data_IF_883967958981
#
_entry.id   IF_883967958981
#
_cell.length_a   1.000
_cell.length_b   1.000
_cell.length_c   1.000
_cell.angle_alpha   90.00
_cell.angle_beta   90.00
_cell.angle_gamma   90.00
#
_symmetry.space_group_name_H-M   'P 1'
#
loop_
_entity.id
_entity.type
_entity.pdbx_description
1 polymer ?
#
# COMPACT_ATOMS: atom_id res chain seq x y z
N UNK A 1 -1.18 -7.19 -0.34
CA UNK A 1 -1.56 -6.30 -1.20
C UNK A 1 -2.89 -6.45 -1.22
N UNK A 2 -3.63 -5.23 -0.99
CA UNK A 2 -4.90 -5.17 -1.05
C UNK A 2 -5.59 -4.08 -2.38
N UNK A 3 -6.70 -4.56 -2.64
CA UNK A 3 -7.24 -3.71 -4.03
C UNK A 3 -8.29 -3.24 -3.29
N UNK A 4 -8.81 -1.70 -3.54
CA UNK A 4 -9.98 -1.22 -3.18
C UNK A 4 -10.42 -0.64 -4.66
N UNK A 5 -11.65 -0.62 -4.49
CA UNK A 5 -12.43 0.38 -5.97
C UNK A 5 -13.65 0.83 -5.21
N UNK A 6 -13.95 1.91 -6.02
CA UNK A 6 -14.54 3.34 -5.38
C UNK A 6 -14.23 3.92 -6.64
N UNK A 7 -14.80 5.54 -6.63
CA UNK A 7 -15.25 6.58 -7.16
C UNK A 7 -13.78 7.30 -7.84
N UNK A 8 -13.19 7.50 -8.93
CA UNK A 8 -12.08 7.95 -9.37
C UNK A 8 -11.84 9.24 -8.54
N UNK A 9 -12.49 10.03 -8.08
CA UNK A 9 -12.64 11.50 -6.98
C UNK A 9 -11.55 10.67 -5.75
N UNK A 10 -11.75 9.28 -5.50
CA UNK A 10 -11.14 9.37 -3.90
C UNK A 10 -10.50 8.56 -3.95
N UNK A 11 -9.56 8.17 -5.05
CA UNK A 11 -8.35 7.83 -5.53
C UNK A 11 -7.50 8.43 -5.30
N UNK A 12 -7.39 9.39 -5.20
CA UNK A 12 -6.07 10.59 -4.81
C UNK A 12 -6.42 10.61 -3.25
N UNK A 13 -7.35 10.76 -2.54
CA UNK A 13 -7.79 10.91 -1.25
C UNK A 13 -7.03 9.62 -0.57
N UNK A 14 -7.29 8.43 -1.03
CA UNK A 14 -6.29 7.03 -0.54
C UNK A 14 -5.06 7.34 -0.89
N UNK A 15 -4.41 8.33 -1.32
CA UNK A 15 -2.78 8.11 -1.55
C UNK A 15 -2.68 9.22 -0.52
N UNK A 16 -3.46 9.74 -0.47
CA UNK A 16 -3.21 10.97 0.35
C UNK A 16 -2.86 10.55 1.94
N UNK A 17 -4.05 9.63 1.84
CA UNK A 17 -4.30 9.03 3.59
C UNK A 17 -3.03 7.98 3.67
N UNK A 18 -2.83 7.19 2.70
CA UNK A 18 -2.15 5.90 2.73
C UNK A 18 -0.22 6.91 3.51
N UNK A 19 -0.16 7.94 2.79
CA UNK A 19 1.46 8.82 3.08
C UNK A 19 0.82 9.52 4.48
N UNK A 20 0.34 10.04 4.74
CA UNK A 20 0.07 10.72 5.96
C UNK A 20 0.13 9.79 7.01
N UNK A 21 -1.04 9.01 7.61
CA UNK A 21 -1.29 8.23 8.29
C UNK A 21 -0.55 6.53 8.06
N UNK A 22 -1.31 6.32 7.16
CA UNK A 22 -0.96 4.76 6.94
C UNK A 22 0.91 4.15 7.07
N UNK A 23 1.75 5.01 6.45
CA UNK A 23 2.65 4.95 6.31
C UNK A 23 3.89 4.99 7.38
N UNK A 24 3.29 6.17 7.93
CA UNK A 24 4.02 6.56 9.12
C UNK A 24 3.91 5.76 10.23
N UNK A 25 2.34 5.33 10.63
CA UNK A 25 2.34 3.97 11.30
C UNK A 25 3.04 2.94 11.11
N UNK A 26 2.87 2.24 9.96
CA UNK A 26 3.66 1.14 9.74
C UNK A 26 4.87 1.07 9.88
N UNK A 27 5.82 2.38 9.67
CA UNK A 27 7.05 2.26 9.93
C UNK A 27 7.60 1.94 11.33
N UNK A 28 6.50 1.96 12.39
CA UNK A 28 7.34 1.42 13.95
C UNK A 28 6.46 -0.08 13.83
N UNK A 29 6.65 -0.69 12.63
CA UNK A 29 6.52 -2.06 12.47
C UNK A 29 7.88 -2.85 11.55
N UNK A 30 8.57 -4.04 12.78
CA UNK A 30 9.96 -4.58 12.77
C UNK A 30 9.22 -4.93 11.22
N UNK A 31 10.17 -4.82 10.50
CA UNK A 31 10.59 -5.58 9.05
C UNK A 31 9.73 -4.86 7.93
N UNK A 32 9.49 -3.72 8.40
CA UNK A 32 8.54 -3.01 7.32
C UNK A 32 9.61 -2.48 6.18
N UNK A 33 9.72 -2.23 4.80
CA UNK A 33 10.04 -2.14 3.94
C UNK A 33 9.64 -0.63 3.09
N UNK A 34 8.16 -0.71 3.36
CA UNK A 34 7.78 0.45 2.01
C UNK A 34 6.72 0.03 1.56
N UNK A 35 5.66 1.10 1.39
CA UNK A 35 4.48 0.85 0.51
C UNK A 35 4.44 1.64 -0.94
N UNK A 36 3.51 1.11 -1.71
CA UNK A 36 3.13 1.31 -3.01
C UNK A 36 1.70 1.61 -2.85
N UNK A 37 1.61 2.83 -3.22
CA UNK A 37 0.12 3.34 -3.77
C UNK A 37 -0.16 3.19 -4.91
N UNK A 38 -0.88 2.16 -6.30
CA UNK A 38 -1.05 2.26 -7.27
C UNK A 38 -2.32 2.89 -7.85
N UNK A 39 -2.67 3.71 -8.73
CA UNK A 39 -3.67 3.81 -8.86
C UNK A 39 -4.24 3.43 -10.57
N UNK A 40 -5.62 2.66 -10.95
CA UNK A 40 -5.48 2.86 -11.94
C UNK A 40 -7.14 3.09 -12.10
N UNK A 41 -7.34 4.55 -13.09
CA UNK A 41 -8.78 5.38 -12.60
C UNK A 41 -9.61 4.55 -14.13
N UNK A 42 -9.09 4.17 -14.74
CA UNK A 42 -10.10 3.70 -15.75
C UNK A 42 -10.87 2.81 -15.52
N UNK A 43 -10.40 1.15 -14.45
CA UNK A 43 -11.39 0.74 -13.85
C UNK A 43 -11.19 0.90 -12.28
N UNK A 44 -11.18 1.98 -11.77
CA UNK A 44 -11.86 2.95 -10.71
C UNK A 44 -11.09 1.86 -9.28
N UNK A 45 -9.66 1.85 -9.72
CA UNK A 45 -9.14 0.96 -8.57
C UNK A 45 -7.98 1.42 -7.77
N UNK A 46 -7.56 1.21 -6.43
CA UNK A 46 -6.55 1.43 -5.85
C UNK A 46 -5.86 -0.10 -5.46
N UNK A 47 -4.49 -0.05 -5.28
CA UNK A 47 -3.53 -1.06 -4.83
C UNK A 47 -2.44 -0.48 -3.80
N UNK A 48 -3.01 -1.33 -2.44
CA UNK A 48 -1.81 -0.75 -1.44
C UNK A 48 -1.17 -1.86 -1.18
N UNK A 49 0.41 -2.10 -1.74
CA UNK A 49 1.17 -3.09 -1.39
C UNK A 49 2.00 -2.76 -0.46
N UNK A 50 2.59 -3.09 0.69
CA UNK A 50 3.32 -3.22 1.56
C UNK A 50 4.53 -4.12 1.43
N UNK A 51 5.41 -3.61 1.45
CA UNK A 51 6.89 -4.64 1.75
C UNK A 51 7.49 -4.92 2.95
N UNK A 52 7.40 -6.54 3.30
CA UNK A 52 8.16 -6.88 4.60
C UNK A 52 9.41 -7.83 4.16
N UNK A 53 10.57 -7.57 5.59
CA UNK A 53 11.64 -8.07 5.27
C UNK A 53 11.31 -9.70 5.18
N UNK A 54 10.03 -10.11 5.14
CA UNK A 54 10.09 -11.87 6.13
C UNK A 54 8.56 -12.28 6.07
N UNK A 55 8.03 -13.89 6.14
CA UNK A 55 6.46 -13.53 5.31
C UNK A 55 6.14 -13.61 7.23
N UNK A 56 7.32 -14.02 8.41
CA UNK A 56 7.04 -13.85 9.78
C UNK A 56 6.65 -12.34 9.89
N UNK A 57 7.25 -11.30 9.42
CA UNK A 57 7.38 -9.84 9.78
C UNK A 57 5.87 -9.13 9.52
N UNK A 58 5.00 -9.72 8.20
CA UNK A 58 3.88 -9.85 7.67
C UNK A 58 2.62 -10.37 8.54
N UNK A 59 2.63 -11.40 8.66
CA UNK A 59 1.84 -12.32 9.69
C UNK A 59 1.68 -11.21 10.99
N UNK A 60 3.14 -10.83 11.61
CA UNK A 60 2.79 -10.41 12.86
C UNK A 60 1.70 -8.93 12.87
N UNK A 61 2.12 -8.48 11.80
CA UNK A 61 1.37 -6.84 11.35
C UNK A 61 0.21 -7.59 10.80
N UNK A 62 -0.38 -8.70 10.47
CA UNK A 62 -1.47 -8.48 9.28
C UNK A 62 -2.52 -8.19 10.26
N UNK A 63 -2.89 -8.38 11.34
CA UNK A 63 -4.48 -8.07 12.13
C UNK A 63 -4.36 -6.54 12.23
N UNK A 64 -3.80 -6.06 12.50
CA UNK A 64 -3.23 -4.12 12.84
C UNK A 64 -3.54 -3.63 11.30
N UNK A 65 -2.71 -4.69 10.50
CA UNK A 65 -2.78 -4.07 8.99
C UNK A 65 -4.02 -3.71 8.60
N UNK A 66 -4.67 -5.02 8.63
CA UNK A 66 -6.01 -4.96 7.93
C UNK A 66 -7.15 -4.29 8.66
N UNK A 67 -7.06 -3.76 10.20
CA UNK A 67 -7.80 -2.95 10.28
C UNK A 67 -8.12 -1.19 9.79
N UNK A 68 -6.50 -1.32 9.68
CA UNK A 68 -6.36 0.61 9.17
C UNK A 68 -6.76 0.01 7.96
N UNK A 69 -6.63 -0.79 6.96
CA UNK A 69 -6.91 -1.07 5.49
C UNK A 69 -7.98 -0.80 5.55
N UNK A 70 -8.93 -1.45 6.51
CA UNK A 70 -10.97 -1.28 6.31
C UNK A 70 -11.42 -0.11 6.81
N UNK A 71 -10.53 0.57 7.36
CA UNK A 71 -10.70 2.20 7.55
C UNK A 71 -10.54 3.12 7.00
N UNK A 72 -9.17 2.61 6.23
CA UNK A 72 -8.77 3.86 5.04
C UNK A 72 -9.74 3.63 3.85
N UNK A 73 -10.46 2.56 3.53
CA UNK A 73 -11.50 2.21 2.32
C UNK A 73 -12.12 2.93 2.91
N UNK A 74 -12.91 2.76 4.05
CA UNK A 74 -14.26 3.49 4.76
C UNK A 74 -14.59 5.14 4.75
N UNK A 75 -13.14 5.33 5.12
CA UNK A 75 -12.45 7.31 5.34
C UNK A 75 -12.65 7.65 3.54
N UNK A 76 -12.16 6.88 2.57
CA UNK A 76 -12.41 7.50 1.53
C UNK A 76 -13.05 6.92 0.54
N UNK A 77 -13.82 6.02 1.15
CA UNK A 77 -14.89 5.68 0.63
C UNK A 77 -15.55 4.48 -0.78
N UNK A 78 -14.43 3.63 -0.46
CA UNK A 78 -13.85 3.15 -1.27
C UNK A 78 -14.40 1.42 -0.54
N UNK A 79 -14.72 0.58 -1.37
CA UNK A 79 -14.31 -1.13 -1.27
C UNK A 79 -13.48 -1.66 -1.15
N UNK A 80 -12.74 -3.11 -0.13
CA UNK A 80 -11.92 -3.90 -0.68
C UNK A 80 -12.52 -4.95 -0.88
N UNK A 81 -11.73 -5.29 -2.31
CA UNK A 81 -12.63 -5.89 -3.28
C UNK A 81 -11.31 -7.59 -3.49
N UNK A 82 -10.02 -7.27 -3.33
CA UNK A 82 -8.96 -7.86 -3.24
C UNK A 82 -8.08 -8.16 -1.89
N UNK A 83 -7.70 -9.05 -1.58
CA UNK A 83 -6.59 -9.27 -0.84
C UNK A 83 -5.54 -10.45 -1.07
N UNK A 84 -4.22 -10.13 -0.99
CA UNK A 84 -3.84 -11.31 -1.67
C UNK A 84 -1.69 -11.39 -0.89
N UNK A 85 -1.43 -12.22 -0.35
CA UNK A 85 0.17 -11.95 -0.42
C UNK A 85 1.49 -12.88 -1.33
N UNK A 86 2.07 -12.22 -1.64
CA UNK A 86 2.98 -12.71 -2.60
C UNK A 86 4.67 -12.55 -1.93
N UNK A 87 5.26 -13.48 -2.87
CA UNK A 87 6.78 -13.41 -2.31
C UNK A 87 7.13 -12.77 -3.41
N UNK A 88 7.95 -11.99 -3.15
CA UNK A 88 9.05 -10.85 -4.27
C UNK A 88 10.29 -11.61 -4.59
N UNK A 89 9.93 -12.22 -5.83
CA UNK A 89 11.72 -13.25 -5.97
C UNK A 89 12.38 -12.39 -7.31
N UNK A 90 11.84 -11.60 -7.54
CA UNK A 90 12.51 -10.48 -8.55
C UNK A 90 12.10 -9.39 -8.30
N UNK A 91 13.19 -8.23 -8.94
CA UNK A 91 13.40 -7.03 -8.86
C UNK A 91 14.01 -6.13 -9.42
N UNK A 92 13.85 -4.92 -9.72
CA UNK A 92 14.84 -4.33 -11.02
C UNK A 92 14.18 -2.85 -10.77
N UNK A 93 15.18 -1.94 -10.33
CA UNK A 93 15.07 -0.59 -10.46
C UNK A 93 16.21 -0.17 -11.60
N UNK A 94 15.74 1.09 -12.06
CA UNK A 94 16.54 2.14 -13.08
C UNK A 94 17.25 3.11 -12.12
N UNK A 95 17.99 3.46 -12.20
CA UNK A 95 19.26 4.24 -11.38
C UNK A 95 18.47 5.87 -11.40
N UNK A 96 17.99 6.47 -12.16
CA UNK A 96 17.07 7.62 -12.06
C UNK A 96 15.48 7.64 -11.73
N UNK A 97 15.35 6.15 -11.21
CA UNK A 97 13.92 5.61 -10.62
C UNK A 97 14.87 5.19 -9.25
N UNK A 98 15.39 5.15 -8.75
CA UNK A 98 16.15 4.53 -7.28
C UNK A 98 16.39 5.97 -7.04
N UNK A 99 17.33 6.53 -7.40
CA UNK A 99 17.82 7.04 -7.35
C UNK A 99 17.73 8.67 -7.01
N UNK A 100 18.19 9.93 -6.85
CA UNK A 100 17.26 11.30 -6.43
C UNK A 100 18.11 11.43 -8.34
N UNK A 101 17.17 12.26 -8.72
CA UNK A 101 17.15 12.93 -9.94
C UNK A 101 18.33 14.25 -10.07
N UNK A 102 18.76 14.14 -9.25
CA UNK A 102 19.91 15.55 -9.06
C UNK A 102 21.15 14.40 -9.73
N UNK A 103 21.23 13.34 -9.61
CA UNK A 103 22.20 12.47 -9.90
C UNK A 103 23.06 12.75 -11.03
#
# INVERSE_FOLDING_TARGET
MSTLSGPVAMLAEVSRLAADSVGPWLNEYEGYRGTFVLTDEERQLARLVTFWDSAADEVRARESRTAMRDQLAATAGMEVVEFGVFDVIGYQFLADLASEPGD
#
